data_IF_908023833717
#
_entry.id   IF_908023833717
#
_cell.length_a   1.000
_cell.length_b   1.000
_cell.length_c   1.000
_cell.angle_alpha   90.00
_cell.angle_beta   90.00
_cell.angle_gamma   90.00
#
_symmetry.space_group_name_H-M   'P 1'
#
loop_
_entity.id
_entity.type
_entity.pdbx_description
1 polymer ?
#
# COMPACT_ATOMS: atom_id res chain seq x y z
N UNK A 1 31.00 14.16 12.48
CA UNK A 1 29.25 13.10 12.33
C UNK A 1 30.04 11.59 13.29
N UNK A 2 28.71 11.64 14.06
CA UNK A 2 28.74 10.24 15.01
C UNK A 2 27.54 9.34 14.57
N UNK A 3 27.56 8.09 14.30
CA UNK A 3 26.32 7.28 14.10
C UNK A 3 25.72 7.66 15.70
N UNK A 4 24.41 7.87 15.44
CA UNK A 4 23.68 7.66 16.92
C UNK A 4 23.13 5.95 16.77
N UNK A 5 24.29 5.18 17.46
CA UNK A 5 23.83 3.88 17.52
C UNK A 5 22.16 3.24 17.53
N UNK A 6 21.34 4.07 18.23
CA UNK A 6 20.23 3.76 17.62
C UNK A 6 19.01 4.46 16.94
N UNK A 7 19.50 5.18 15.84
CA UNK A 7 18.93 5.76 14.71
C UNK A 7 19.10 4.90 13.64
N UNK A 8 20.11 4.37 13.13
CA UNK A 8 20.22 3.16 12.13
C UNK A 8 19.13 2.56 12.32
N UNK A 9 18.39 1.93 11.00
CA UNK A 9 17.61 1.20 10.65
C UNK A 9 16.05 2.19 11.24
N UNK A 10 15.71 3.26 11.78
CA UNK A 10 15.03 3.79 11.73
C UNK A 10 14.53 4.85 10.18
N UNK A 11 13.13 4.29 10.10
CA UNK A 11 12.58 6.04 9.54
C UNK A 11 12.12 7.10 9.47
N UNK A 12 11.95 7.83 8.88
CA UNK A 12 11.87 9.25 9.36
C UNK A 12 10.89 9.72 9.88
N UNK A 13 9.37 8.88 9.87
CA UNK A 13 8.08 9.03 11.20
C UNK A 13 9.05 8.45 12.33
N UNK A 14 9.99 7.89 12.59
CA UNK A 14 10.83 7.43 14.01
C UNK A 14 11.24 8.97 14.47
N UNK A 15 12.26 8.61 13.28
CA UNK A 15 13.21 9.74 13.79
C UNK A 15 12.70 11.04 13.97
N UNK A 16 11.29 11.42 13.39
CA UNK A 16 11.06 12.81 13.73
C UNK A 16 10.25 12.72 15.19
N UNK A 17 9.37 11.52 15.29
CA UNK A 17 9.03 11.08 16.67
C UNK A 17 9.61 11.51 17.77
N UNK A 18 10.90 10.62 17.59
CA UNK A 18 11.45 10.63 18.49
C UNK A 18 12.92 11.37 19.17
N UNK A 19 12.91 11.68 17.76
CA UNK A 19 14.44 12.65 17.90
C UNK A 19 14.10 14.27 17.19
N UNK A 20 13.29 13.98 16.94
CA UNK A 20 12.78 16.12 16.51
C UNK A 20 14.01 16.01 15.00
N UNK A 21 14.25 14.90 14.34
CA UNK A 21 14.84 15.12 12.85
C UNK A 21 14.84 13.98 11.64
N UNK A 22 14.66 14.59 10.10
CA UNK A 22 14.96 13.55 9.41
C UNK A 22 16.16 13.48 8.63
N UNK A 23 16.36 12.17 8.05
CA UNK A 23 17.83 12.05 7.44
C UNK A 23 17.23 12.13 5.76
N UNK A 24 18.22 12.53 5.49
CA UNK A 24 17.92 12.85 3.64
C UNK A 24 17.87 11.94 3.11
N UNK A 25 17.83 11.47 2.14
CA UNK A 25 18.07 10.38 1.60
C UNK A 25 17.64 8.93 2.77
N UNK A 26 17.17 8.58 3.48
CA UNK A 26 16.94 7.05 4.11
C UNK A 26 16.76 6.57 3.54
N UNK A 27 17.21 5.33 3.64
CA UNK A 27 16.83 4.28 3.15
C UNK A 27 15.81 3.46 3.71
N UNK A 28 15.60 3.72 4.59
CA UNK A 28 14.49 2.65 6.11
C UNK A 28 13.49 3.51 5.79
N UNK A 29 13.14 4.67 4.97
CA UNK A 29 11.80 5.05 4.98
C UNK A 29 11.12 4.68 5.04
N UNK A 30 9.53 4.35 5.63
CA UNK A 30 8.64 3.73 5.21
C UNK A 30 7.21 4.67 4.49
N UNK A 31 6.11 4.26 3.80
CA UNK A 31 4.92 4.64 3.72
C UNK A 31 4.04 3.71 4.22
N UNK A 32 2.83 4.25 4.97
CA UNK A 32 1.72 3.34 5.58
C UNK A 32 0.35 3.55 5.05
N UNK A 33 -0.17 2.43 4.75
CA UNK A 33 -1.69 2.99 3.92
C UNK A 33 -2.23 1.89 5.56
N UNK A 34 -3.53 3.08 5.60
CA UNK A 34 -4.27 2.10 6.37
C UNK A 34 -5.72 1.21 5.57
N UNK A 35 -5.67 0.24 5.27
CA UNK A 35 -6.60 -0.61 3.94
C UNK A 35 -7.82 -1.07 4.83
N UNK A 36 -8.43 -0.48 5.94
CA UNK A 36 -9.30 -0.85 7.17
C UNK A 36 -11.12 -0.23 6.68
N UNK A 37 -10.93 0.04 5.56
CA UNK A 37 -12.21 0.42 4.99
C UNK A 37 -12.79 0.21 4.05
N UNK A 38 -11.98 -0.88 3.48
CA UNK A 38 -12.56 -1.96 2.23
C UNK A 38 -14.13 -2.37 2.61
N UNK A 39 -15.25 -2.30 1.91
CA UNK A 39 -15.95 -3.28 2.67
C UNK A 39 -16.04 -4.59 1.84
N UNK A 40 -15.97 -5.61 2.40
CA UNK A 40 -16.19 -6.91 1.28
C UNK A 40 -17.50 -7.64 2.08
N UNK A 41 -18.47 -7.62 0.22
CA UNK A 41 -19.67 -8.54 0.63
C UNK A 41 -18.94 -10.11 0.75
N UNK A 42 -18.62 -10.39 2.21
CA UNK A 42 -18.67 -11.95 2.36
C UNK A 42 -19.35 -13.31 2.08
N UNK A 43 -20.75 -12.50 1.45
CA UNK A 43 -21.63 -13.77 1.00
C UNK A 43 -21.26 -13.56 -0.36
N UNK A 44 -20.85 -12.85 -1.08
CA UNK A 44 -20.36 -13.34 -2.23
C UNK A 44 -18.63 -13.92 -2.25
N UNK A 45 -18.19 -13.62 -1.00
CA UNK A 45 -16.60 -13.91 -1.24
C UNK A 45 -16.26 -15.78 -0.85
N UNK A 46 -17.41 -16.10 -0.09
CA UNK A 46 -17.08 -17.36 0.22
C UNK A 46 -18.38 -18.09 -0.10
N UNK A 47 -18.18 -18.84 -1.14
CA UNK A 47 -18.81 -20.23 -2.24
C UNK A 47 -19.28 -21.33 -0.84
N UNK A 48 -20.82 -21.14 -0.57
CA UNK A 48 -20.83 -22.46 0.14
C UNK A 48 -20.45 -23.85 -0.81
N UNK A 49 -19.53 -24.31 0.04
CA UNK A 49 -18.99 -26.07 -0.23
C UNK A 49 -19.63 -26.78 -0.12
N UNK A 50 -20.69 -27.74 -1.27
CA UNK A 50 -21.52 -28.84 -0.65
C UNK A 50 -21.98 -29.37 0.50
N UNK A 51 -23.19 -28.40 0.82
CA UNK A 51 -23.87 -28.46 1.89
C UNK A 51 -23.51 -28.52 3.39
N UNK A 52 -21.97 -28.17 3.43
CA UNK A 52 -21.75 -27.85 4.37
C UNK A 52 -21.26 -26.49 5.23
N UNK A 53 -22.16 -25.74 6.13
CA UNK A 53 -22.38 -24.44 5.99
C UNK A 53 -20.97 -23.83 7.23
N UNK A 54 -19.62 -24.07 6.36
CA UNK A 54 -18.37 -23.61 7.11
C UNK A 54 -17.82 -21.83 6.81
N UNK A 55 -19.14 -21.49 6.63
CA UNK A 55 -18.75 -20.29 5.68
C UNK A 55 -18.40 -19.04 6.77
N UNK A 56 -18.86 -18.88 8.35
CA UNK A 56 -18.24 -17.83 9.51
C UNK A 56 -17.35 -18.44 9.83
N UNK A 57 -16.72 -19.70 9.70
CA UNK A 57 -15.32 -20.05 10.27
C UNK A 57 -14.14 -19.41 9.43
N UNK A 58 -14.55 -20.07 8.16
CA UNK A 58 -13.32 -19.40 6.61
C UNK A 58 -13.83 -17.85 7.27
N UNK A 59 -15.06 -16.94 7.12
CA UNK A 59 -14.69 -15.55 7.14
C UNK A 59 -14.29 -15.43 8.18
N UNK A 60 -14.15 -15.84 9.58
CA UNK A 60 -13.11 -15.14 10.80
C UNK A 60 -12.27 -15.22 10.42
N UNK A 61 -11.56 -16.68 9.86
CA UNK A 61 -10.17 -16.63 9.20
C UNK A 61 -9.52 -15.89 8.31
N UNK A 62 -10.38 -15.36 7.18
CA UNK A 62 -9.72 -14.58 6.46
C UNK A 62 -9.62 -12.96 6.36
N UNK A 63 -10.26 -12.88 7.56
CA UNK A 63 -10.34 -11.58 8.08
C UNK A 63 -9.24 -11.27 9.18
N UNK A 64 -9.30 -11.97 9.80
CA UNK A 64 -7.39 -11.91 10.37
C UNK A 64 -6.21 -12.22 9.65
N UNK A 65 -6.74 -12.57 8.43
CA UNK A 65 -5.46 -11.89 7.72
C UNK A 65 -5.20 -11.17 6.34
N UNK A 66 -6.57 -10.28 6.27
CA UNK A 66 -6.75 -9.43 5.66
C UNK A 66 -6.18 -8.11 5.82
N UNK A 67 -4.76 -7.73 5.17
CA UNK A 67 -3.50 -6.52 5.37
C UNK A 67 -5.10 -5.30 6.12
N UNK A 68 -4.57 -5.09 7.33
CA UNK A 68 -5.22 -3.62 8.00
C UNK A 68 -4.60 -2.68 7.73
N UNK A 69 -3.18 -2.42 7.70
CA UNK A 69 -1.85 -2.01 7.02
C UNK A 69 -1.04 -2.61 5.63
N UNK A 70 -0.86 -1.51 4.79
CA UNK A 70 0.43 -1.93 3.92
C UNK A 70 1.09 -0.69 4.03
N UNK A 71 2.80 -1.34 3.74
CA UNK A 71 3.92 -0.58 3.98
C UNK A 71 4.80 -0.52 2.83
N UNK A 72 4.97 0.58 2.24
CA UNK A 72 5.43 0.72 1.10
C UNK A 72 7.10 1.14 1.64
N UNK A 73 8.24 0.55 1.00
CA UNK A 73 9.57 0.92 1.31
C UNK A 73 10.01 1.72 0.10
N UNK A 74 11.16 2.13 0.12
CA UNK A 74 12.24 1.90 -1.27
C UNK A 74 11.82 1.12 -1.94
N UNK A 75 12.03 0.02 -1.97
CA UNK A 75 12.22 -1.75 -2.39
C UNK A 75 10.73 -1.63 -2.69
N UNK A 76 9.53 -1.02 -2.76
CA UNK A 76 8.27 -1.64 -3.09
C UNK A 76 7.74 -2.26 -1.61
N UNK A 77 6.80 -3.08 -2.08
CA UNK A 77 5.68 -3.86 -0.98
C UNK A 77 6.08 -4.94 -0.47
N UNK A 78 6.45 -5.03 0.60
CA UNK A 78 6.85 -7.02 0.80
C UNK A 78 6.13 -8.02 0.60
N UNK A 79 7.00 -9.13 0.76
CA UNK A 79 6.37 -10.32 -0.05
C UNK A 79 4.95 -10.43 1.26
N UNK A 80 5.06 -10.17 2.29
CA UNK A 80 4.54 -10.56 3.47
C UNK A 80 2.99 -9.53 3.40
N UNK A 81 2.83 -8.47 2.82
CA UNK A 81 2.05 -7.66 2.45
C UNK A 81 0.87 -7.95 1.12
N UNK A 82 2.22 -8.00 0.19
CA UNK A 82 1.69 -9.00 -1.42
C UNK A 82 1.12 -10.10 -0.89
N UNK A 83 1.12 -11.17 -0.18
CA UNK A 83 0.20 -12.46 0.29
C UNK A 83 -0.71 -11.72 0.59
N UNK A 84 -0.91 -11.01 1.52
CA UNK A 84 -2.44 -10.30 1.93
C UNK A 84 -3.15 -9.34 1.06
N UNK A 85 -2.64 -8.93 0.53
CA UNK A 85 -2.96 -7.98 -0.52
C UNK A 85 -3.80 -9.05 -1.98
N UNK A 86 -3.42 -10.08 -2.28
CA UNK A 86 -3.82 -11.32 -3.15
C UNK A 86 -4.73 -12.11 -2.26
N UNK A 87 -4.84 -11.95 -1.20
CA UNK A 87 -6.14 -12.69 -0.78
C UNK A 87 -7.52 -11.35 -0.80
N UNK A 88 -6.96 -10.29 -0.63
CA UNK A 88 -8.05 -9.48 -0.17
C UNK A 88 -8.69 -9.19 -1.49
N UNK A 89 -7.54 -9.18 -2.51
CA UNK A 89 -8.46 -9.44 -4.06
C UNK A 89 -9.09 -10.64 -4.40
N UNK A 90 -8.26 -11.14 -3.94
CA UNK A 90 -9.30 -12.99 -4.34
C UNK A 90 -10.51 -12.82 -3.47
N UNK A 91 -10.83 -12.43 -1.96
CA UNK A 91 -12.12 -12.29 -1.26
C UNK A 91 -12.65 -11.85 -1.72
N UNK A 92 -12.71 -10.24 -2.81
CA UNK A 92 -13.19 -9.14 -2.82
C UNK A 92 -13.46 -10.20 -4.77
N UNK A 93 -13.38 -10.60 -5.12
CA UNK A 93 -13.71 -11.37 -6.83
C UNK A 93 -14.11 -12.72 -6.41
N UNK A 94 -14.40 -13.01 -5.58
CA UNK A 94 -15.11 -14.54 -5.06
C UNK A 94 -14.30 -16.02 -5.98
N UNK A 95 -12.95 -15.14 -5.60
CA UNK A 95 -11.99 -16.67 -6.13
C UNK A 95 -11.62 -17.82 -5.17
N UNK A 96 -11.92 -17.40 -3.88
CA UNK A 96 -11.23 -18.06 -2.90
C UNK A 96 -10.97 -19.66 -3.36
N UNK A 97 -9.62 -19.92 -2.97
CA UNK A 97 -9.48 -21.57 -3.41
C UNK A 97 -9.58 -22.09 -2.38
N UNK A 98 -10.71 -23.45 -2.53
CA UNK A 98 -11.26 -24.31 -1.41
C UNK A 98 -9.84 -24.78 -0.71
N UNK A 99 -9.60 -25.06 -0.83
CA UNK A 99 -8.10 -25.71 -0.19
C UNK A 99 -6.94 -25.18 -0.12
N UNK A 100 -6.84 -23.90 -0.37
CA UNK A 100 -4.93 -23.73 0.40
C UNK A 100 -4.99 -23.29 1.48
N UNK A 101 -4.17 -24.32 2.51
CA UNK A 101 -3.55 -23.76 3.79
C UNK A 101 -3.09 -22.44 3.27
N UNK A 102 -2.79 -21.88 4.74
CA UNK A 102 -2.57 -20.66 4.60
C UNK A 102 -1.09 -20.08 4.36
N UNK A 103 -0.12 -21.43 3.81
CA UNK A 103 1.00 -21.07 3.53
C UNK A 103 1.13 -20.78 2.06
N UNK A 104 0.15 -20.76 0.64
CA UNK A 104 0.60 -20.89 -0.54
C UNK A 104 0.25 -19.56 -1.34
N UNK A 105 -0.20 -18.75 -0.88
CA UNK A 105 -0.08 -17.00 -1.61
C UNK A 105 1.21 -16.05 -1.66
N UNK A 106 2.41 -16.92 -1.75
CA UNK A 106 3.55 -16.71 -1.48
C UNK A 106 3.82 -16.50 -3.30
N UNK A 107 2.70 -17.45 -4.25
CA UNK A 107 2.70 -17.43 -5.56
C UNK A 107 1.79 -16.55 -6.08
N UNK A 108 1.53 -15.77 -7.37
CA UNK A 108 0.14 -15.41 -7.37
C UNK A 108 -0.92 -16.54 -7.54
N UNK A 109 -2.06 -16.09 -7.46
CA UNK A 109 -3.17 -16.89 -7.34
C UNK A 109 -3.84 -16.91 -8.99
N UNK A 110 -4.32 -15.90 -9.61
CA UNK A 110 -4.01 -16.07 -10.90
C UNK A 110 -3.60 -14.47 -11.47
N UNK A 111 -3.03 -14.77 -12.98
CA UNK A 111 -2.69 -13.44 -13.34
C UNK A 111 -3.41 -12.47 -13.33
N UNK A 112 -4.91 -12.33 -13.36
CA UNK A 112 -6.21 -11.42 -13.40
C UNK A 112 -6.13 -10.72 -11.67
N UNK A 113 -5.88 -11.85 -11.16
CA UNK A 113 -5.73 -11.37 -9.50
C UNK A 113 -4.41 -10.42 -9.32
N UNK A 114 -3.31 -10.80 -9.95
CA UNK A 114 -2.17 -10.48 -9.35
C UNK A 114 -1.76 -8.74 -10.12
N UNK A 115 -2.98 -8.21 -11.43
CA UNK A 115 -2.98 -7.31 -11.42
C UNK A 115 -3.77 -6.08 -11.01
N UNK A 116 -4.96 -7.15 -10.65
CA UNK A 116 -6.31 -6.24 -9.88
C UNK A 116 -4.95 -5.95 -8.50
N UNK A 117 -4.42 -6.44 -7.83
CA UNK A 117 -3.56 -6.31 -6.94
C UNK A 117 -2.58 -4.87 -7.24
N UNK A 118 -1.58 -5.48 -8.17
CA UNK A 118 -0.98 -4.30 -8.52
C UNK A 118 -1.15 -3.10 -9.12
N UNK A 119 -2.62 -2.86 -9.63
CA UNK A 119 -4.07 -1.87 -9.95
C UNK A 119 -4.61 -1.11 -8.87
N UNK A 120 -4.53 -1.71 -8.14
CA UNK A 120 -5.06 -1.44 -6.64
C UNK A 120 -3.61 -0.43 -5.83
N UNK A 121 -2.69 -1.05 -6.05
CA UNK A 121 -1.71 -0.64 -5.03
C UNK A 121 -1.51 0.74 -5.87
N UNK A 122 -1.26 0.85 -7.48
CA UNK A 122 -1.13 2.14 -8.24
C UNK A 122 -2.13 3.10 -8.06
N UNK A 123 -3.13 2.38 -7.82
CA UNK A 123 -4.19 3.82 -8.05
C UNK A 123 -4.28 4.53 -6.41
N UNK A 124 -3.66 3.85 -5.67
CA UNK A 124 -3.67 4.17 -3.99
C UNK A 124 -2.66 5.25 -3.93
N UNK A 125 -1.52 4.51 -4.84
CA UNK A 125 -0.35 5.69 -4.65
C UNK A 125 -0.25 7.10 -5.08
N UNK A 126 -1.55 6.95 -6.46
CA UNK A 126 -1.94 7.93 -7.00
C UNK A 126 -2.68 9.08 -6.14
N UNK A 127 -3.52 8.22 -5.95
CA UNK A 127 -4.57 9.15 -4.61
C UNK A 127 -4.24 9.46 -3.68
N UNK A 128 -2.99 9.17 -3.20
CA UNK A 128 -2.43 9.56 -2.05
C UNK A 128 -0.98 10.69 -2.59
N UNK A 129 -0.43 11.04 -4.00
CA UNK A 129 0.13 11.39 -4.30
C UNK A 129 -0.46 12.96 -4.85
N UNK A 130 -1.58 12.93 -5.19
CA UNK A 130 -2.64 13.83 -5.46
C UNK A 130 -3.05 14.42 -3.97
N UNK A 131 -3.08 13.88 -3.21
CA UNK A 131 -3.59 14.73 -1.50
C UNK A 131 -2.46 15.17 -1.56
N UNK A 132 -1.28 15.14 -1.21
CA UNK A 132 0.39 16.12 -1.29
C UNK A 132 0.20 17.49 -2.23
N UNK A 133 -0.43 17.17 -3.23
CA UNK A 133 -0.19 17.81 -4.35
C UNK A 133 -1.38 18.93 -3.99
N UNK A 134 -2.46 18.82 -3.51
CA UNK A 134 -4.01 19.84 -2.84
C UNK A 134 -3.14 20.16 -2.07
N UNK A 135 -2.17 19.56 -0.90
CA UNK A 135 -2.31 20.24 0.16
C UNK A 135 -1.22 20.91 -0.03
N UNK A 136 0.03 21.03 -0.97
CA UNK A 136 0.76 22.21 -1.48
C UNK A 136 0.34 23.11 -1.91
N UNK A 137 -0.99 23.42 -3.33
CA UNK A 137 -1.42 23.83 -3.59
C UNK A 137 -1.86 25.19 -2.88
N UNK A 138 -2.71 24.24 -1.45
CA UNK A 138 -3.50 25.43 -0.12
C UNK A 138 -2.37 25.79 0.73
N UNK A 139 -0.83 25.29 0.61
CA UNK A 139 0.11 25.72 1.28
C UNK A 139 0.51 27.53 0.72
N UNK A 140 0.63 27.15 0.02
CA UNK A 140 1.38 28.21 -1.20
C UNK A 140 0.96 29.23 -0.85
N UNK A 141 -0.62 29.75 -0.27
CA UNK A 141 -1.37 30.69 -0.10
C UNK A 141 -1.36 30.84 1.48
N UNK A 142 -0.48 30.41 2.30
CA UNK A 142 -0.50 30.58 3.65
C UNK A 142 0.69 30.81 4.23
N UNK A 143 1.92 29.85 3.52
CA UNK A 143 3.44 29.76 4.36
C UNK A 143 4.13 31.54 4.05
N UNK A 144 3.77 32.07 2.88
CA UNK A 144 4.17 33.43 2.75
C UNK A 144 3.91 34.38 3.93
N UNK A 145 2.98 33.99 5.02
CA UNK A 145 2.48 35.03 5.54
C UNK A 145 2.63 35.01 7.55
N UNK A 146 3.94 33.45 7.52
CA UNK A 146 3.96 33.68 8.75
C UNK A 146 5.46 33.33 9.15
N UNK A 147 6.17 33.52 10.00
CA UNK A 147 7.13 33.47 10.66
C UNK A 147 7.54 31.70 11.03
N UNK A 148 7.21 31.09 10.11
CA UNK A 148 8.07 29.68 10.61
C UNK A 148 9.17 29.06 10.62
N UNK A 149 9.80 28.79 11.48
CA UNK A 149 11.08 28.18 12.12
C UNK A 149 11.62 27.22 10.87
N UNK A 150 13.03 28.10 10.22
CA UNK A 150 13.60 27.75 9.11
C UNK A 150 13.65 26.31 8.78
N UNK A 151 14.49 25.92 10.06
CA UNK A 151 14.49 24.37 10.51
C UNK A 151 13.76 23.21 10.26
N UNK A 152 12.71 23.80 11.23
CA UNK A 152 11.15 23.10 11.01
C UNK A 152 10.63 23.02 9.56
N UNK A 153 10.52 24.12 9.08
CA UNK A 153 10.41 24.00 7.40
C UNK A 153 11.17 22.99 6.69
N UNK A 154 12.07 23.51 7.13
CA UNK A 154 13.23 22.25 6.45
C UNK A 154 13.33 20.66 6.38
N UNK A 155 13.15 20.79 7.79
CA UNK A 155 12.27 19.05 8.29
C UNK A 155 11.17 18.40 7.16
N UNK A 156 10.09 19.57 7.86
CA UNK A 156 8.92 19.29 6.90
C UNK A 156 9.41 18.85 5.42
N UNK A 157 9.88 19.71 4.48
CA UNK A 157 10.39 19.64 3.54
C UNK A 157 10.90 18.13 3.21
N UNK A 158 11.78 17.90 4.03
CA UNK A 158 12.89 16.23 3.92
C UNK A 158 11.91 15.40 3.98
N UNK A 159 10.92 15.42 5.29
CA UNK A 159 10.05 14.09 5.46
C UNK A 159 8.45 13.85 4.33
N UNK A 160 8.71 15.22 3.60
CA UNK A 160 7.29 15.16 2.69
C UNK A 160 8.20 14.56 1.34
N UNK A 161 9.07 15.07 0.84
CA UNK A 161 9.95 14.72 -0.26
C UNK A 161 10.24 12.92 -0.19
N UNK A 162 10.82 12.68 1.33
CA UNK A 162 10.95 11.17 1.19
C UNK A 162 9.42 10.06 1.01
N UNK A 163 8.63 10.77 1.49
CA UNK A 163 7.18 10.43 1.30
C UNK A 163 6.69 10.09 0.09
N UNK A 164 6.91 11.24 -0.77
CA UNK A 164 6.59 10.97 -2.21
C UNK A 164 7.66 10.61 -3.28
N UNK A 165 8.65 10.38 -2.97
CA UNK A 165 9.46 9.63 -3.30
C UNK A 165 9.42 7.95 -3.36
N UNK A 166 8.84 7.70 -2.02
CA UNK A 166 8.37 6.17 -2.13
C UNK A 166 7.23 5.98 -2.61
N UNK A 167 6.29 6.87 -3.16
CA UNK A 167 4.92 6.66 -3.41
C UNK A 167 5.56 6.47 -4.97
N UNK A 168 6.29 7.43 -5.71
CA UNK A 168 6.79 7.37 -7.26
C UNK A 168 7.68 6.39 -7.52
N UNK A 169 8.48 5.85 -6.75
CA UNK A 169 9.16 4.86 -6.82
C UNK A 169 8.36 3.36 -6.73
N UNK A 170 7.27 3.57 -5.75
CA UNK A 170 6.71 1.93 -5.99
C UNK A 170 5.90 2.29 -7.22
N UNK A 171 5.38 3.21 -7.82
CA UNK A 171 4.42 3.78 -9.10
C UNK A 171 4.80 3.03 -10.38
N UNK A 172 6.82 3.57 -10.40
CA UNK A 172 7.37 2.86 -11.29
C UNK A 172 7.74 1.63 -11.42
N UNK A 173 7.82 1.11 -9.98
CA UNK A 173 8.36 -0.85 -9.87
C UNK A 173 6.57 -1.11 -10.21
N UNK A 174 5.86 -0.75 -10.32
CA UNK A 174 4.27 -1.86 -10.17
C UNK A 174 4.07 -1.52 -11.72
N UNK A 175 4.27 -0.10 -12.72
CA UNK A 175 3.69 -0.06 -13.41
C UNK A 175 4.76 -0.89 -14.68
N UNK A 176 6.14 -1.02 -14.19
CA UNK A 176 7.06 -1.87 -15.33
C UNK A 176 6.65 -3.35 -15.14
N UNK A 177 6.03 -4.13 -13.72
CA UNK A 177 5.40 -5.52 -13.72
C UNK A 177 3.93 -5.39 -14.68
N UNK A 178 3.42 -4.23 -14.24
CA UNK A 178 2.09 -4.83 -15.29
C UNK A 178 1.98 -4.51 -16.51
N UNK A 179 2.76 -3.82 -17.62
CA UNK A 179 3.47 -3.29 -18.62
C UNK A 179 3.93 -4.63 -19.04
N UNK A 180 5.22 -5.61 -18.44
CA UNK A 180 5.66 -6.90 -18.43
C UNK A 180 4.66 -7.94 -18.79
N UNK A 181 3.77 -8.23 -17.61
CA UNK A 181 2.77 -8.73 -17.43
C UNK A 181 1.36 -8.52 -18.93
N UNK A 182 1.62 -7.75 -18.79
CA UNK A 182 0.53 -7.27 -20.05
C UNK A 182 1.10 -8.23 -21.82
N UNK A 183 2.40 -7.74 -21.82
CA UNK A 183 3.53 -8.21 -22.89
C UNK A 183 3.59 -9.58 -23.20
N UNK A 184 3.39 -10.33 -22.17
CA UNK A 184 3.44 -11.65 -21.83
C UNK A 184 2.03 -12.37 -22.23
N UNK A 185 0.99 -11.59 -22.87
CA UNK A 185 -0.17 -11.82 -23.79
C UNK A 185 -1.33 -13.22 -22.70
N UNK A 186 -2.32 -11.92 -21.96
CA UNK A 186 -3.69 -12.67 -21.29
C UNK A 186 -3.80 -11.45 -20.18
N UNK A 187 -4.80 -10.51 -20.92
CA UNK A 187 -5.63 -9.99 -19.81
C UNK A 187 -6.55 -8.88 -20.46
N UNK A 188 -7.61 -9.59 -20.17
CA UNK A 188 -9.01 -8.85 -20.92
C UNK A 188 -9.60 -7.07 -19.86
N UNK A 189 -9.06 -7.74 -18.60
CA UNK A 189 -9.92 -6.29 -17.30
C UNK A 189 -9.03 -5.71 -16.94
N UNK A 190 -8.85 -4.57 -16.71
CA UNK A 190 -8.40 -3.62 -15.67
C UNK A 190 -9.37 -3.11 -14.38
N UNK A 191 -8.96 -3.40 -13.46
CA UNK A 191 -10.39 -2.82 -12.23
C UNK A 191 -9.73 -1.32 -12.11
N UNK A 192 -10.77 -0.42 -12.61
CA UNK A 192 -10.76 0.44 -11.97
C UNK A 192 -11.72 0.76 -10.87
N UNK A 193 -10.69 1.56 -10.24
CA UNK A 193 -11.25 2.04 -8.29
C UNK A 193 -12.88 2.64 -8.98
N UNK A 194 -13.84 1.92 -8.31
CA UNK A 194 -14.59 3.06 -7.83
C UNK A 194 -14.71 4.11 -7.69
N UNK A 195 -14.97 5.33 -8.90
CA UNK A 195 -14.86 6.82 -8.37
C UNK A 195 -16.33 6.84 -7.67
N UNK A 196 -15.52 7.98 -6.37
CA UNK A 196 -16.49 8.48 -5.14
C UNK A 196 -17.56 8.98 -6.28
N UNK A 197 -19.20 8.27 -5.09
CA UNK A 197 -19.72 9.56 -5.76
C UNK A 197 -20.57 10.54 -5.04
#
# INVERSE_FOLDING_TARGET
FVSYGGTSGLSNDRLLLLYGFCEHDNLEDEYHICTVDTPIDWAQAIKPVRGQDQGPQRQQLWEGLIPRHVVFKRDGVDAGTMKRMRLLVAVAHGEIPDTRPQGSFDQSISLENELAVWSALVSVCYQELKRYAEFELRQLGGIASHDIDPDRAYIAGVFLDGKKRILTETIGRLQHFSKVSRACGQVTTVWVAPEER
#
